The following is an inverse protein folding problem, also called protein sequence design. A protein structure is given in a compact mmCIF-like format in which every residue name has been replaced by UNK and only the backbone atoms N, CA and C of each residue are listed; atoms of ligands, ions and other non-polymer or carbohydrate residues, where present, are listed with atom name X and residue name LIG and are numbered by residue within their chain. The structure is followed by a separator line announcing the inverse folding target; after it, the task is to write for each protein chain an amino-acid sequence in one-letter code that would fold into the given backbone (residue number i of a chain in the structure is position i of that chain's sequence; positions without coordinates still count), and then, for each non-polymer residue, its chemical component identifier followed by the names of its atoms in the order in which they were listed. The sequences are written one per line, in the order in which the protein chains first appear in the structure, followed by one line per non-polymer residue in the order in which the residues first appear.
data_IF_094224851020
#
_entry.id   IF_094224851020
#
_cell.length_a   1.000
_cell.length_b   1.000
_cell.length_c   1.000
_cell.angle_alpha   90.00
_cell.angle_beta   90.00
_cell.angle_gamma   90.00
#
_symmetry.space_group_name_H-M   'P 1'
#
loop_
_entity.id
_entity.type
_entity.pdbx_description
1 polymer ?
#
# COMPACT_ATOMS: atom_id res chain seq x y z
N UNK A 1 10.46 13.68 20.27
CA UNK A 1 11.32 13.07 19.12
C UNK A 1 10.60 13.15 17.89
N UNK A 2 10.76 13.59 16.70
CA UNK A 2 10.35 13.11 15.25
C UNK A 2 9.66 12.21 15.01
N UNK A 3 11.11 11.27 14.94
CA UNK A 3 11.13 9.88 14.93
C UNK A 3 9.73 8.97 15.75
N UNK A 4 9.58 9.32 16.57
CA UNK A 4 9.11 8.91 17.52
C UNK A 4 7.66 9.51 17.66
N UNK A 5 7.06 10.78 17.25
CA UNK A 5 5.76 10.80 16.78
C UNK A 5 5.56 10.38 15.04
N UNK A 6 6.31 9.96 14.17
CA UNK A 6 5.88 9.81 12.95
C UNK A 6 5.68 8.00 13.32
N UNK A 7 6.49 7.42 14.01
CA UNK A 7 6.59 6.13 14.15
C UNK A 7 5.02 5.95 14.82
N UNK A 8 4.34 6.25 16.08
CA UNK A 8 3.35 6.69 16.82
C UNK A 8 2.34 6.63 15.66
N UNK A 9 2.03 7.63 14.90
CA UNK A 9 1.29 8.35 13.93
C UNK A 9 0.53 7.02 12.94
N UNK A 10 2.10 6.29 12.37
CA UNK A 10 1.65 5.50 11.38
C UNK A 10 1.47 3.83 12.22
N UNK A 11 1.78 4.00 13.60
CA UNK A 11 1.40 2.77 13.94
C UNK A 11 -0.34 2.81 14.14
N UNK A 12 -1.03 4.15 15.25
CA UNK A 12 -2.09 4.11 15.17
C UNK A 12 -2.72 4.19 14.26
N UNK A 13 -2.61 4.85 12.97
CA UNK A 13 -3.30 4.11 11.46
C UNK A 13 -3.22 2.82 11.08
N UNK A 14 -2.09 2.16 11.43
CA UNK A 14 -2.38 0.51 11.16
C UNK A 14 -3.32 0.16 12.02
N UNK A 15 -3.42 0.47 13.67
CA UNK A 15 -4.09 0.03 13.92
C UNK A 15 -5.80 0.12 14.09
N UNK A 16 -5.71 0.93 13.13
CA UNK A 16 -6.91 1.32 13.04
C UNK A 16 -7.88 2.73 13.23
N UNK A 17 -7.17 3.57 13.92
CA UNK A 17 -7.34 4.91 14.77
C UNK A 17 -6.75 6.34 13.98
N UNK A 18 -6.86 5.99 12.13
CA UNK A 18 -6.48 7.51 12.07
C UNK A 18 -6.99 8.84 12.25
N UNK A 19 -7.66 9.08 13.34
CA UNK A 19 -8.48 9.99 13.67
C UNK A 19 -7.70 10.71 14.63
N UNK A 20 -7.15 9.39 16.09
CA UNK A 20 -6.20 10.27 16.66
C UNK A 20 -4.62 10.23 16.65
N UNK A 21 -4.43 9.54 15.35
CA UNK A 21 -3.04 9.68 14.19
C UNK A 21 -3.14 11.56 13.69
N UNK A 22 -4.22 11.59 12.98
CA UNK A 22 -4.82 13.29 13.14
C UNK A 22 -4.45 14.23 13.91
N UNK A 23 -4.90 14.20 15.27
CA UNK A 23 -4.81 14.46 16.14
C UNK A 23 -3.39 15.00 16.75
N UNK A 24 -2.24 13.74 16.46
CA UNK A 24 -0.94 13.75 17.11
C UNK A 24 -0.38 14.54 16.12
N UNK A 25 -1.02 14.21 14.59
CA UNK A 25 0.22 15.16 13.52
C UNK A 25 -0.29 16.48 13.45
N UNK A 26 -1.53 17.31 13.86
CA UNK A 26 -1.75 18.60 14.19
C UNK A 26 -0.84 19.37 15.68
N UNK A 27 -0.71 18.48 16.65
CA UNK A 27 0.20 18.97 17.98
C UNK A 27 1.63 18.91 17.34
N UNK A 28 2.05 18.28 16.38
CA UNK A 28 3.44 17.97 15.92
C UNK A 28 3.31 19.02 14.84
N UNK A 29 2.88 19.71 14.29
CA UNK A 29 2.66 20.59 13.05
C UNK A 29 3.54 21.81 12.95
N UNK A 30 3.33 22.83 13.98
CA UNK A 30 4.19 23.95 14.10
C UNK A 30 5.73 23.63 13.86
N UNK A 31 6.17 21.81 14.49
CA UNK A 31 7.59 21.29 14.79
C UNK A 31 8.06 20.40 13.35
N UNK A 32 6.98 19.72 12.85
CA UNK A 32 7.01 19.14 11.74
C UNK A 32 6.53 18.96 10.78
N UNK A 33 5.71 19.95 10.48
CA UNK A 33 4.72 19.79 9.25
C UNK A 33 5.31 20.04 8.35
N UNK A 34 6.17 20.71 8.10
CA UNK A 34 7.34 20.63 7.08
C UNK A 34 8.25 18.92 6.00
N UNK A 35 8.15 18.41 7.07
CA UNK A 35 8.66 17.21 6.67
C UNK A 35 7.52 16.31 6.02
N UNK A 36 8.66 15.49 5.61
CA UNK A 36 8.43 14.59 4.23
C UNK A 36 7.31 13.35 5.05
N UNK A 37 8.23 12.73 5.99
CA UNK A 37 7.09 12.17 6.42
C UNK A 37 5.74 12.44 7.13
N UNK A 38 5.68 13.62 7.93
CA UNK A 38 4.83 13.94 8.58
C UNK A 38 3.27 14.34 7.25
N UNK A 39 4.31 14.95 5.95
CA UNK A 39 2.95 15.12 5.03
C UNK A 39 2.33 14.15 4.56
N UNK A 40 3.18 12.81 4.53
CA UNK A 40 2.97 11.61 3.68
C UNK A 40 1.51 11.28 4.88
N UNK A 41 2.37 11.33 6.19
CA UNK A 41 0.93 10.64 7.29
C UNK A 41 -0.09 11.88 7.42
N UNK A 42 -0.54 12.78 7.39
CA UNK A 42 -1.29 13.60 7.31
C UNK A 42 -2.51 13.12 5.76
N UNK A 43 -1.59 13.30 4.59
CA UNK A 43 -2.40 12.64 3.60
C UNK A 43 -3.29 11.83 4.02
N UNK A 44 -2.37 10.33 4.37
CA UNK A 44 -3.23 9.37 4.32
C UNK A 44 -4.11 9.32 5.54
N UNK A 45 -4.03 9.79 6.71
CA UNK A 45 -5.14 10.41 7.30
C UNK A 45 -6.23 10.80 7.06
N UNK A 46 -6.37 12.17 5.92
CA UNK A 46 -7.32 12.58 5.42
C UNK A 46 -8.06 11.66 4.44
N UNK A 47 -7.30 10.83 3.83
CA UNK A 47 -7.78 9.89 3.05
C UNK A 47 -8.86 8.80 4.18
N UNK A 48 -8.44 7.89 5.19
CA UNK A 48 -8.53 7.13 6.15
C UNK A 48 -9.65 7.60 6.72
N UNK A 49 -9.82 9.21 7.30
CA UNK A 49 -10.70 9.66 7.15
C UNK A 49 -12.22 10.12 6.72
N UNK A 50 -11.80 9.84 5.40
CA UNK A 50 -13.38 10.13 4.97
C UNK A 50 -12.72 11.83 3.70
N UNK A 51 -11.93 12.53 3.96
CA UNK A 51 -11.66 14.07 3.94
C UNK A 51 -10.86 13.42 1.98
N UNK A 52 -12.15 12.86 1.44
CA UNK A 52 -10.60 12.72 0.23
C UNK A 52 -10.41 13.55 -1.10
N UNK A 53 -11.23 14.53 -0.97
CA UNK A 53 -10.60 16.05 -1.82
C UNK A 53 -9.44 16.54 -1.22
N UNK A 54 -9.28 16.72 -0.14
CA UNK A 54 -8.30 17.07 0.68
C UNK A 54 -6.96 16.53 0.49
N UNK A 55 -7.03 15.14 0.77
CA UNK A 55 -6.52 14.22 0.60
C UNK A 55 -5.82 14.22 -0.83
N UNK A 56 -6.52 13.67 -1.51
CA UNK A 56 -6.51 14.17 -3.44
C UNK A 56 -5.65 16.02 -3.78
N UNK A 57 -6.02 16.44 -2.89
CA UNK A 57 -5.06 18.00 -2.79
C UNK A 57 -3.58 17.65 -2.56
N UNK A 58 -3.47 17.41 -1.08
CA UNK A 58 -2.14 16.88 -0.61
C UNK A 58 -1.79 16.13 -1.00
N UNK A 59 -1.53 15.18 -1.72
CA UNK A 59 -1.51 13.78 -3.08
C UNK A 59 -0.59 14.50 -3.99
N UNK A 60 -1.58 15.12 -4.55
CA UNK A 60 -0.88 16.48 -5.56
C UNK A 60 0.18 17.46 -4.86
N UNK A 61 0.44 17.76 -3.98
CA UNK A 61 1.62 18.40 -3.69
C UNK A 61 3.18 17.47 -3.28
N UNK A 62 2.11 16.88 -2.38
CA UNK A 62 3.37 15.20 -2.28
C UNK A 62 4.17 15.06 -3.83
N UNK A 63 3.27 14.35 -4.52
CA UNK A 63 4.18 14.34 -6.03
C UNK A 63 4.75 15.23 -6.87
N UNK A 64 4.19 16.42 -6.43
CA UNK A 64 5.54 17.65 -7.46
C UNK A 64 6.69 17.92 -6.88
N UNK A 65 6.50 17.73 -5.09
CA UNK A 65 7.40 18.18 -4.33
C UNK A 65 8.45 16.47 -3.64
N UNK A 66 8.17 15.72 -4.59
CA UNK A 66 8.78 14.27 -3.99
C UNK A 66 8.73 13.62 -5.58
N UNK A 67 8.71 13.53 -6.80
CA UNK A 67 8.30 12.78 -7.99
C UNK A 67 8.75 11.35 -7.74
N UNK A 68 9.60 11.18 -7.38
CA UNK A 68 10.84 9.77 -7.38
C UNK A 68 10.67 8.72 -5.91
N UNK A 69 9.98 9.25 -5.37
CA UNK A 69 9.86 8.78 -3.76
C UNK A 69 8.92 7.83 -3.58
N UNK A 70 9.01 6.60 -3.58
CA UNK A 70 8.04 5.02 -3.23
C UNK A 70 7.10 5.59 -2.35
N UNK A 71 7.79 5.88 -0.85
CA UNK A 71 6.16 6.12 -0.13
C UNK A 71 4.89 7.14 -1.03
N UNK A 72 5.79 8.11 -1.19
CA UNK A 72 5.09 9.11 -1.79
C UNK A 72 4.11 8.83 -2.85
N UNK A 73 4.34 7.95 -3.38
CA UNK A 73 3.77 7.24 -5.15
C UNK A 73 2.89 6.18 -4.34
N UNK A 74 3.15 5.33 -3.24
CA UNK A 74 2.01 4.47 -2.77
C UNK A 74 1.03 4.70 -2.17
N UNK A 75 1.23 5.89 -1.33
CA UNK A 75 0.41 6.75 -0.56
C UNK A 75 -0.87 7.45 -1.70
N UNK A 76 0.26 8.47 -2.40
CA UNK A 76 -0.95 8.86 -3.78
C UNK A 76 -1.68 7.99 -4.48
N UNK A 77 -0.75 6.89 -4.68
CA UNK A 77 -1.86 5.85 -5.04
C UNK A 77 -2.91 5.20 -4.93
N UNK A 78 -2.54 4.76 -3.41
CA UNK A 78 -4.03 4.37 -2.55
C UNK A 78 -5.18 5.68 -2.32
N UNK A 79 -4.83 6.88 -2.05
CA UNK A 79 -5.68 7.99 -2.05
C UNK A 79 -6.73 8.24 -3.49
N UNK A 80 -5.85 8.30 -4.64
CA UNK A 80 -6.50 7.83 -5.93
C UNK A 80 -7.63 6.73 -6.38
N UNK A 81 -6.64 5.67 -5.93
CA UNK A 81 -7.34 4.44 -6.02
C UNK A 81 -9.26 4.21 -4.74
N UNK A 82 -8.87 4.86 -3.43
CA UNK A 82 -10.12 5.22 -2.75
C UNK A 82 -11.03 5.93 -2.99
N UNK A 83 -10.63 6.84 -4.27
CA UNK A 83 -11.58 7.98 -4.38
C UNK A 83 -11.78 6.98 -5.80
N UNK A 84 -11.81 6.50 -6.25
CA UNK A 84 -12.26 5.24 -7.30
C UNK A 84 -13.10 4.31 -6.89
N UNK A 85 -12.82 3.66 -5.56
CA UNK A 85 -13.55 2.83 -4.99
C UNK A 85 -14.80 3.62 -4.01
N UNK A 86 -14.96 4.70 -3.96
CA UNK A 86 -15.97 5.66 -2.90
C UNK A 86 -16.98 5.92 -4.61
N UNK A 87 -16.61 6.09 -5.77
CA UNK A 87 -17.22 6.33 -7.17
C UNK A 87 -16.95 5.91 -7.93
N UNK A 88 -17.09 4.46 -8.58
CA UNK A 88 -16.91 3.86 -9.77
C UNK A 88 -16.61 4.39 -10.76
N UNK A 89 -17.36 5.99 -11.26
CA UNK A 89 -17.44 6.27 -12.25
C UNK A 89 -15.52 7.22 -12.24
N UNK A 90 -14.90 7.44 -11.27
CA UNK A 90 -13.90 7.97 -11.26
C UNK A 90 -12.90 7.39 -11.97
N UNK A 91 -12.80 7.10 -13.23
CA UNK A 91 -11.86 5.73 -14.04
C UNK A 91 -10.55 6.63 -14.04
N UNK A 92 -10.57 8.09 -14.01
CA UNK A 92 -9.58 8.70 -14.26
C UNK A 92 -8.81 8.70 -13.02
N UNK A 93 -8.83 8.59 -11.99
CA UNK A 93 -8.24 8.71 -10.59
C UNK A 93 -7.99 7.03 -10.66
N UNK A 94 -8.66 5.64 -10.66
CA UNK A 94 -7.81 4.44 -10.88
C UNK A 94 -7.01 4.25 -11.96
N UNK A 95 -6.85 5.17 -13.84
CA UNK A 95 -5.82 5.23 -14.20
C UNK A 95 -4.57 6.03 -13.48
N UNK A 96 -4.65 7.06 -12.95
CA UNK A 96 -3.85 7.95 -11.63
C UNK A 96 -3.05 6.96 -11.03
N UNK A 97 -3.54 6.24 -10.38
CA UNK A 97 -3.48 5.31 -9.09
C UNK A 97 -2.18 4.25 -10.01
N UNK A 98 -3.29 3.33 -11.16
CA UNK A 98 -1.87 2.62 -11.95
C UNK A 98 -0.90 2.85 -12.11
N UNK A 99 -0.90 4.21 -13.00
CA UNK A 99 0.46 4.60 -13.48
C UNK A 99 1.42 5.43 -12.53
N UNK A 100 1.14 5.69 -11.30
CA UNK A 100 1.82 5.97 -10.05
C UNK A 100 1.89 4.35 -9.69
N UNK A 101 1.58 3.75 -9.40
CA UNK A 101 1.99 1.96 -9.02
C UNK A 101 3.13 1.32 -10.35
N UNK A 102 3.15 1.76 -11.05
CA UNK A 102 3.58 1.21 -12.29
C UNK A 102 4.31 1.34 -12.39
N UNK A 103 4.80 3.33 -12.56
CA UNK A 103 6.26 3.85 -13.03
C UNK A 103 6.89 3.75 -11.89
N UNK A 104 6.78 3.72 -10.14
CA UNK A 104 7.76 3.61 -9.54
C UNK A 104 7.81 1.97 -9.13
N UNK A 105 7.14 1.31 -9.36
CA UNK A 105 7.51 -0.53 -9.41
C UNK A 105 8.14 -0.61 -10.63
N UNK A 106 8.50 -0.04 -12.00
CA UNK A 106 9.33 -0.41 -12.65
C UNK A 106 10.62 0.60 -12.63
N UNK A 107 10.65 1.66 -12.03
CA UNK A 107 12.15 2.46 -11.79
C UNK A 107 12.79 1.79 -11.04
N UNK A 108 12.02 1.55 -9.11
CA UNK A 108 13.00 0.70 -8.12
C UNK A 108 13.16 -0.59 -8.72
N UNK A 109 13.27 -1.42 -10.05
CA UNK A 109 13.58 -2.08 -10.63
C UNK A 109 13.47 -3.44 -9.88
N UNK A 110 11.84 -3.63 -9.77
CA UNK A 110 10.45 -3.94 -9.37
C UNK A 110 11.17 -5.23 -8.10
N UNK A 111 11.42 -4.02 -7.10
CA UNK A 111 11.84 -4.73 -5.94
C UNK A 111 10.73 -4.50 -4.85
N UNK A 112 10.42 -3.15 -4.86
CA UNK A 112 8.53 -3.05 -3.87
C UNK A 112 8.01 -3.58 -4.09
N UNK A 113 7.63 -5.16 -3.96
CA UNK A 113 6.44 -5.95 -3.68
C UNK A 113 4.94 -5.21 -3.56
N UNK A 114 4.56 -4.18 -2.74
CA UNK A 114 3.91 -3.26 -2.38
C UNK A 114 3.42 -2.49 -3.63
N UNK A 115 4.39 -2.10 -4.44
CA UNK A 115 3.82 -1.10 -5.40
C UNK A 115 3.88 -2.19 -6.58
N UNK A 116 4.00 -3.20 -6.85
CA UNK A 116 4.03 -3.89 -7.57
C UNK A 116 2.54 -5.08 -7.82
N UNK A 117 2.01 -4.91 -6.77
CA UNK A 117 0.96 -6.04 -6.62
C UNK A 117 -0.17 -4.78 -6.45
N UNK A 118 -0.28 -3.81 -6.43
CA UNK A 118 -1.12 -2.51 -6.39
C UNK A 118 -1.59 -2.10 -8.12
N UNK A 119 -0.53 -2.00 -8.68
CA UNK A 119 0.16 -1.79 -10.39
C UNK A 119 -0.69 -3.42 -10.59
N UNK A 120 -0.46 -4.66 -10.36
CA UNK A 120 -1.20 -5.73 -10.27
C UNK A 120 -3.09 -5.66 -10.30
N UNK A 121 -3.13 -5.42 -9.41
CA UNK A 121 -4.54 -4.93 -8.82
C UNK A 121 -5.24 -3.81 -9.75
N UNK A 122 -4.59 -2.77 -9.95
CA UNK A 122 -5.35 -1.47 -10.49
C UNK A 122 -5.15 -1.81 -12.24
N UNK A 123 -4.44 -2.30 -12.62
CA UNK A 123 -4.45 -3.06 -13.68
C UNK A 123 -5.82 -3.94 -14.32
N UNK A 124 -6.20 -5.27 -13.11
CA UNK A 124 -7.35 -5.62 -13.25
C UNK A 124 -8.43 -4.69 -13.10
N UNK A 125 -8.63 -4.02 -12.38
CA UNK A 125 -9.86 -3.15 -12.19
C UNK A 125 -9.97 -2.22 -13.52
N UNK A 126 -9.11 -2.00 -14.54
CA UNK A 126 -8.98 -1.56 -15.66
C UNK A 126 -9.48 -2.27 -16.72
N UNK A 127 -9.14 -3.23 -15.99
CA UNK A 127 -9.84 -4.55 -17.67
C UNK A 127 -8.47 -5.39 -18.08
N UNK A 128 -7.48 -5.34 -17.90
CA UNK A 128 -6.25 -5.75 -17.98
C UNK A 128 -5.88 -6.47 -17.41
N UNK A 129 -6.69 -7.68 -17.45
CA UNK A 129 -6.66 -9.27 -16.89
C UNK A 129 -4.62 -9.79 -17.16
N UNK A 130 -4.41 -9.77 -18.21
CA UNK A 130 -3.25 -10.08 -18.77
C UNK A 130 -2.29 -9.61 -18.21
N UNK A 131 -2.07 -8.15 -18.14
CA UNK A 131 -1.11 -7.34 -17.76
C UNK A 131 -0.81 -7.77 -16.07
N UNK A 132 -2.15 -8.10 -15.62
CA UNK A 132 -2.45 -7.75 -14.14
C UNK A 132 -1.72 -9.14 -13.83
N UNK A 133 -2.32 -10.27 -14.34
CA UNK A 133 -1.10 -11.51 -13.99
C UNK A 133 0.16 -11.47 -14.52
N UNK A 134 0.55 -11.02 -15.20
CA UNK A 134 1.98 -10.50 -15.54
C UNK A 134 2.55 -10.01 -14.63
N UNK A 135 2.21 -8.71 -13.95
CA UNK A 135 2.56 -8.05 -13.16
C UNK A 135 2.73 -8.58 -11.80
N UNK A 136 1.83 -9.37 -11.70
CA UNK A 136 1.91 -10.20 -10.19
C UNK A 136 2.66 -11.14 -10.26
N UNK A 137 2.84 -12.46 -11.62
CA UNK A 137 3.82 -13.20 -12.16
C UNK A 137 5.66 -12.18 -11.66
N UNK A 138 5.96 -11.11 -12.04
CA UNK A 138 6.65 -10.64 -11.66
C UNK A 138 6.90 -10.29 -10.23
N UNK A 139 5.99 -10.19 -9.98
CA UNK A 139 6.26 -9.55 -8.57
C UNK A 139 6.53 -10.82 -6.99
N UNK A 140 5.91 -11.60 -7.92
CA UNK A 140 6.26 -13.13 -6.83
C UNK A 140 7.54 -13.35 -7.29
N UNK A 141 7.84 -13.90 -8.82
CA UNK A 141 9.48 -14.06 -8.66
C UNK A 141 10.61 -12.97 -8.15
N UNK A 142 10.06 -11.80 -8.01
CA UNK A 142 10.89 -10.88 -7.04
C UNK A 142 11.06 -11.15 -6.21
N UNK A 143 9.67 -11.05 -5.61
CA UNK A 143 10.43 -11.80 -4.02
C UNK A 143 10.34 -12.97 -3.28
N UNK A 144 10.50 -14.28 -4.29
CA UNK A 144 11.62 -15.55 -4.36
C UNK A 144 12.66 -15.30 -4.05
N UNK A 145 13.31 -14.32 -5.56
CA UNK A 145 14.89 -14.24 -5.73
C UNK A 145 15.41 -13.31 -4.55
N UNK A 146 14.91 -12.59 -4.04
CA UNK A 146 15.17 -11.77 -2.49
C UNK A 146 15.35 -13.08 -1.46
N UNK A 147 14.13 -13.58 -1.17
CA UNK A 147 14.25 -14.51 0.15
C UNK A 147 15.10 -15.71 -0.49
N UNK A 148 15.37 -15.81 -1.41
CA UNK A 148 16.63 -17.03 -1.88
C UNK A 148 17.81 -16.32 -1.34
N UNK A 149 18.24 -15.08 -1.84
CA UNK A 149 19.43 -14.38 -1.96
C UNK A 149 19.55 -14.17 -0.30
N UNK A 150 18.39 -13.79 0.29
CA UNK A 150 18.58 -13.56 2.11
C UNK A 150 19.25 -14.89 2.67
N UNK A 151 18.36 -16.22 2.06
CA UNK A 151 18.68 -17.46 2.82
C UNK A 151 19.87 -18.23 2.67
N UNK A 152 20.85 -17.70 1.62
CA UNK A 152 22.04 -17.75 0.79
C UNK A 152 22.51 -17.63 1.70
N UNK A 153 22.51 -16.11 2.14
CA UNK A 153 23.27 -15.28 3.28
C UNK A 153 23.21 -15.31 4.37
N UNK A 154 22.54 -16.37 5.00
CA UNK A 154 22.25 -16.63 6.26
C UNK A 154 21.60 -15.34 6.65
N UNK A 155 20.76 -14.75 6.21
CA UNK A 155 19.92 -13.72 6.36
C UNK A 155 18.73 -13.84 6.86
N UNK A 156 17.80 -13.22 7.51
CA UNK A 156 16.13 -13.58 7.85
C UNK A 156 15.73 -12.46 7.10
N UNK A 157 14.49 -12.05 6.65
CA UNK A 157 13.87 -11.10 6.74
C UNK A 157 13.42 -10.40 7.56
N UNK A 158 13.45 -9.40 7.27
CA UNK A 158 12.93 -8.04 8.65
C UNK A 158 12.18 -8.92 9.53
N UNK A 159 12.39 -9.52 10.76
CA UNK A 159 11.17 -9.54 11.58
C UNK A 159 10.47 -8.62 12.04
N UNK A 160 9.07 -8.94 12.24
CA UNK A 160 7.92 -7.60 12.91
C UNK A 160 7.52 -7.47 12.28
N UNK A 161 6.17 -6.60 12.36
CA UNK A 161 5.49 -5.51 12.45
C UNK A 161 5.13 -5.22 10.99
N UNK A 162 4.88 -3.63 10.99
CA UNK A 162 4.00 -3.25 9.34
C UNK A 162 4.55 -3.88 8.50
N UNK A 163 5.97 -4.04 8.28
CA UNK A 163 6.44 -4.00 6.97
C UNK A 163 6.48 -5.63 6.74
N UNK A 164 6.66 -6.09 7.48
CA UNK A 164 6.41 -7.50 7.38
C UNK A 164 4.89 -8.36 7.23
N UNK A 165 4.14 -7.70 7.58
CA UNK A 165 2.69 -7.75 7.33
C UNK A 165 2.47 -7.88 5.76
N UNK A 166 3.03 -6.24 5.24
CA UNK A 166 2.51 -6.25 4.24
C UNK A 166 3.58 -6.77 2.81
N UNK A 167 4.76 -7.29 3.29
CA UNK A 167 5.24 -8.69 2.81
C UNK A 167 4.52 -9.42 2.32
N UNK A 168 4.22 -10.61 3.87
CA UNK A 168 3.24 -11.47 3.27
C UNK A 168 1.63 -11.17 2.75
N UNK A 169 1.23 -9.81 2.89
CA UNK A 169 0.17 -9.82 2.24
C UNK A 169 0.09 -9.90 0.66
N UNK A 170 0.80 -9.00 0.35
CA UNK A 170 1.60 -8.98 -0.93
C UNK A 170 1.65 -10.05 -1.57
N UNK A 171 2.60 -11.42 -1.21
CA UNK A 171 2.71 -12.30 -2.05
C UNK A 171 1.09 -12.79 -1.69
N UNK A 172 0.38 -12.60 -1.15
CA UNK A 172 -1.31 -13.50 -0.78
C UNK A 172 -1.66 -12.66 -1.86
N UNK A 173 -1.83 -11.42 -2.16
CA UNK A 173 -2.48 -10.43 -3.64
C UNK A 173 -1.71 -10.99 -4.56
N UNK A 174 -0.71 -11.29 -5.05
CA UNK A 174 0.25 -11.80 -5.91
C UNK A 174 -0.42 -12.93 -6.14
N UNK A 175 -0.82 -14.18 -5.57
CA UNK A 175 -1.37 -15.29 -5.88
C UNK A 175 -2.63 -14.93 -6.18
N UNK A 176 -3.11 -14.38 -5.50
CA UNK A 176 -4.99 -14.03 -5.90
C UNK A 176 -4.95 -13.33 -7.21
N UNK A 177 -3.99 -12.60 -8.08
CA UNK A 177 -4.12 -12.22 -9.29
C UNK A 177 -3.71 -13.23 -10.15
N UNK A 178 -2.99 -14.13 -9.96
CA UNK A 178 -2.56 -15.11 -10.48
C UNK A 178 -3.93 -16.14 -10.59
N UNK A 179 -4.63 -15.76 -10.36
CA UNK A 179 -5.53 -17.16 -9.86
C UNK A 179 -5.34 -18.48 -8.79
N UNK A 180 -4.30 -17.99 -7.96
CA UNK A 180 -3.96 -18.94 -6.90
C UNK A 180 -4.83 -18.84 -5.97
N UNK A 181 -6.26 -19.04 -5.79
CA UNK A 181 -6.92 -18.36 -4.77
C UNK A 181 -7.09 -19.59 -3.44
N UNK A 182 -6.88 -20.72 -3.87
CA UNK A 182 -6.31 -21.35 -2.09
C UNK A 182 -5.46 -21.36 -1.44
N UNK A 183 -4.59 -20.98 -2.73
CA UNK A 183 -3.25 -20.52 -2.01
C UNK A 183 -2.84 -19.13 -1.46
N UNK A 184 -3.87 -18.40 -1.99
CA UNK A 184 -3.90 -16.80 -1.36
C UNK A 184 -4.49 -16.90 -0.47
N UNK A 185 -6.11 -17.71 -0.04
CA UNK A 185 -6.68 -17.75 1.00
C UNK A 185 -5.72 -18.12 2.49
N UNK A 186 -4.78 -19.07 2.38
CA UNK A 186 -4.06 -19.72 3.18
C UNK A 186 -3.01 -18.36 3.70
N UNK A 187 -2.82 -18.26 2.36
CA UNK A 187 -1.52 -16.68 2.69
C UNK A 187 -2.16 -15.79 3.70
N UNK A 188 -3.23 -15.19 2.85
CA UNK A 188 -4.07 -13.93 3.85
C UNK A 188 -4.31 -14.54 5.54
N UNK A 189 -5.18 -16.11 5.32
CA UNK A 189 -4.93 -16.48 6.91
C UNK A 189 -4.05 -16.27 7.73
N UNK A 190 -3.21 -16.77 7.08
CA UNK A 190 -1.71 -16.60 8.25
C UNK A 190 -0.98 -15.34 8.40
N UNK A 191 -1.57 -14.56 7.80
CA UNK A 191 -1.27 -12.92 7.52
C UNK A 191 -1.84 -12.42 9.09
N UNK A 192 -3.30 -12.77 8.72
CA UNK A 192 -4.16 -11.69 9.71
C UNK A 192 -3.78 -12.72 10.98
N UNK A 193 -3.94 -14.34 11.16
CA UNK A 193 -3.47 -14.70 12.36
C UNK A 193 -2.00 -14.34 13.29
N UNK A 194 -1.43 -14.00 12.23
CA UNK A 194 0.43 -13.39 13.29
C UNK A 194 0.20 -11.94 13.54
N UNK A 195 -0.86 -10.98 12.95
CA UNK A 195 -0.43 -9.75 13.03
C UNK A 195 -2.35 -9.23 13.43
N UNK A 196 -2.66 -10.03 14.33
CA UNK A 196 -3.82 -9.25 14.89
C UNK A 196 -4.47 -8.14 15.34
N UNK A 197 -3.37 -7.40 16.08
CA UNK A 197 -3.54 -6.04 16.33
C UNK A 197 -3.12 -4.33 15.06
N UNK A 198 -2.98 -5.29 13.93
CA UNK A 198 -3.16 -4.36 12.67
C UNK A 198 -4.29 -4.52 12.05
N UNK A 199 -5.72 -3.85 12.88
CA UNK A 199 -6.91 -4.01 12.10
C UNK A 199 -7.19 -3.19 11.30
N UNK A 200 -6.55 -2.03 11.12
CA UNK A 200 -6.94 -1.19 9.81
C UNK A 200 -5.98 -1.14 9.23
N UNK A 201 -4.76 -2.12 8.66
CA UNK A 201 -4.28 -2.64 8.06
C UNK A 201 -5.32 -3.98 7.74
N UNK A 202 -5.17 -4.37 7.93
CA UNK A 202 -6.56 -6.08 7.76
C UNK A 202 -7.72 -5.41 7.34
N UNK A 203 -8.12 -4.61 7.57
CA UNK A 203 -9.54 -4.43 7.03
C UNK A 203 -9.42 -3.78 5.24
N UNK A 204 -8.22 -2.89 5.29
CA UNK A 204 -7.91 -2.63 4.05
C UNK A 204 -7.52 -3.55 3.03
N UNK A 205 -6.56 -4.52 3.47
CA UNK A 205 -6.24 -5.12 2.75
C UNK A 205 -7.68 -6.45 2.49
N UNK A 206 -8.17 -6.81 3.14
CA UNK A 206 -9.46 -7.31 2.89
C UNK A 206 -10.88 -6.96 2.52
N UNK A 207 -10.56 -5.61 2.29
CA UNK A 207 -11.47 -4.96 1.25
C UNK A 207 -10.72 -5.06 -0.30
N UNK A 208 -9.33 -5.20 -0.24
CA UNK A 208 -9.04 -5.32 -1.83
C UNK A 208 -9.07 -6.79 -2.51
N UNK A 209 -8.69 -7.73 -1.43
CA UNK A 209 -8.69 -9.12 -1.70
C UNK A 209 -10.33 -9.73 -2.30
N UNK A 210 -11.25 -9.09 -1.19
CA UNK A 210 -12.73 -8.94 -1.87
C UNK A 210 -12.70 -7.98 -3.70
N UNK A 211 -12.82 -7.06 -3.68
CA UNK A 211 -12.21 -6.46 -4.85
C UNK A 211 -12.05 -7.57 -5.79
N UNK A 212 -10.55 -7.60 -5.52
CA UNK A 212 -10.17 -8.31 -6.66
C UNK A 212 -10.48 -9.83 -7.00
N UNK A 213 -10.96 -10.01 -5.90
CA UNK A 213 -11.89 -11.87 -6.15
C UNK A 213 -13.52 -11.67 -7.18
N UNK A 214 -13.85 -10.25 -6.75
CA UNK A 214 -15.15 -10.02 -7.24
C UNK A 214 -14.45 -9.56 -8.92
N UNK A 215 -13.75 -9.62 -9.40
CA UNK A 215 -13.33 -8.88 -10.63
C UNK A 215 -12.39 -9.94 -11.32
N UNK A 216 -12.17 -11.14 -11.14
CA UNK A 216 -11.64 -12.53 -11.66
C UNK A 216 -13.11 -13.23 -12.22
#
# INVERSE_FOLDING_TARGET
SRFLAMLCAESLIACGHPAEAGDLLARCAAAFGSDQRHQQLAALVLSRTGRLEEAVTAAGRLLQRYPDDDETAGIAGGIYKRRWDRDATQTKALAKAHELYRKQWEKGKKINAYLGVNAAATALYLGDAEGARAIAGAVAEAMDKRDGALAAANLKPQDGGLAEYYDRVSRAEALLVSGRTDEAATAYAAAFADYPWLAGSIEGTRAQARRIAATL
#
